data_IF_650325295908
#
_entry.id   IF_650325295908
#
_cell.length_a   1.000
_cell.length_b   1.000
_cell.length_c   1.000
_cell.angle_alpha   90.00
_cell.angle_beta   90.00
_cell.angle_gamma   90.00
#
_symmetry.space_group_name_H-M   'P 1'
#
loop_
_entity.id
_entity.type
_entity.pdbx_description
1 polymer ?
#
# COMPACT_ATOMS: atom_id res chain seq x y z
N UNK A 1 -51.02 43.17 18.59
CA UNK A 1 -50.02 42.27 19.34
C UNK A 1 -50.33 40.91 19.07
N UNK A 2 -49.60 39.87 17.73
CA UNK A 2 -49.80 39.10 16.89
C UNK A 2 -48.82 37.98 17.33
N UNK A 3 -49.08 36.88 18.31
CA UNK A 3 -47.92 36.21 18.89
C UNK A 3 -48.05 34.83 17.74
N UNK A 4 -48.64 34.42 16.82
CA UNK A 4 -49.42 33.46 16.14
C UNK A 4 -48.63 32.39 15.23
N UNK A 5 -47.41 32.65 14.94
CA UNK A 5 -46.94 32.49 13.57
C UNK A 5 -45.56 31.24 13.95
N UNK A 6 -45.22 30.76 15.08
CA UNK A 6 -44.30 29.95 15.74
C UNK A 6 -44.40 28.19 15.50
N UNK A 7 -45.67 28.11 15.16
CA UNK A 7 -45.86 26.33 15.65
C UNK A 7 -46.20 26.10 14.23
N UNK A 8 -45.71 26.80 12.82
CA UNK A 8 -45.56 25.57 11.81
C UNK A 8 -44.39 25.29 11.05
N UNK A 9 -43.36 25.82 11.98
CA UNK A 9 -41.78 25.62 11.26
C UNK A 9 -41.50 24.17 11.69
N UNK A 10 -41.93 23.63 12.82
CA UNK A 10 -41.21 22.38 13.61
C UNK A 10 -41.81 21.14 12.53
N UNK A 11 -43.18 21.09 11.99
CA UNK A 11 -43.73 19.92 11.22
C UNK A 11 -43.10 19.70 10.12
N UNK A 12 -42.32 20.86 9.33
CA UNK A 12 -41.65 20.94 8.14
C UNK A 12 -40.44 20.74 8.37
N UNK A 13 -39.56 21.05 9.64
CA UNK A 13 -38.32 20.20 9.55
C UNK A 13 -38.64 18.90 9.71
N UNK A 14 -39.10 18.09 10.62
CA UNK A 14 -39.60 17.15 11.08
C UNK A 14 -38.99 16.07 9.99
N UNK A 15 -40.38 16.09 8.93
CA UNK A 15 -40.25 15.73 7.23
C UNK A 15 -38.53 15.63 6.77
N UNK A 16 -38.57 16.96 6.94
CA UNK A 16 -36.74 16.64 6.07
C UNK A 16 -35.85 15.95 6.45
N UNK A 17 -36.17 15.78 8.10
CA UNK A 17 -35.17 14.87 8.73
C UNK A 17 -35.61 13.06 8.26
N UNK A 18 -36.79 12.64 8.14
CA UNK A 18 -37.23 11.42 7.76
C UNK A 18 -36.66 10.97 6.29
N UNK A 19 -37.13 12.34 5.28
CA UNK A 19 -36.77 11.91 4.11
C UNK A 19 -34.98 12.05 3.64
N UNK A 20 -33.84 12.45 4.55
CA UNK A 20 -33.07 12.08 4.48
C UNK A 20 -32.33 11.09 4.80
N UNK A 21 -32.87 10.85 6.08
CA UNK A 21 -32.79 9.43 6.52
C UNK A 21 -33.05 7.97 5.43
N UNK A 22 -34.52 8.45 5.10
CA UNK A 22 -35.09 7.01 4.08
C UNK A 22 -34.03 6.94 2.78
N UNK A 23 -33.70 8.04 2.22
CA UNK A 23 -32.62 8.73 1.16
C UNK A 23 -31.02 7.81 1.53
N UNK A 24 -30.50 7.60 2.35
CA UNK A 24 -29.16 7.28 2.78
C UNK A 24 -29.38 6.00 3.20
N UNK A 25 -30.37 5.24 3.24
CA UNK A 25 -31.27 4.11 3.87
C UNK A 25 -31.12 3.42 1.83
N UNK A 26 -31.98 3.66 1.36
CA UNK A 26 -31.92 3.77 -0.42
C UNK A 26 -30.71 3.73 -0.90
N UNK A 27 -29.82 4.65 -0.44
CA UNK A 27 -28.27 4.80 -1.46
C UNK A 27 -27.33 3.33 -0.77
N UNK A 28 -27.62 3.36 0.72
CA UNK A 28 -26.74 1.68 1.47
C UNK A 28 -27.20 0.64 0.59
N UNK A 29 -28.43 0.59 0.60
CA UNK A 29 -28.99 -0.91 -0.13
C UNK A 29 -28.45 -0.86 -1.64
N UNK A 30 -28.35 0.43 -2.68
CA UNK A 30 -27.75 0.28 -3.42
C UNK A 30 -26.78 0.19 -3.73
N UNK A 31 -25.81 0.66 -3.10
CA UNK A 31 -24.14 0.54 -3.12
C UNK A 31 -23.96 -1.08 -2.65
N UNK A 32 -24.77 -2.00 -1.40
CA UNK A 32 -24.33 -3.34 -1.63
C UNK A 32 -25.00 -4.18 -2.38
N UNK A 33 -26.11 -3.63 -3.44
CA UNK A 33 -26.17 -4.91 -4.27
C UNK A 33 -24.73 -4.40 -5.35
N UNK A 34 -24.30 -2.94 -5.52
CA UNK A 34 -23.51 -2.88 -6.25
C UNK A 34 -22.10 -4.04 -6.14
N UNK A 35 -22.11 -3.80 -4.91
CA UNK A 35 -21.06 -4.70 -3.81
C UNK A 35 -20.84 -5.60 -4.08
N UNK A 36 -22.40 -6.63 -4.60
CA UNK A 36 -22.02 -7.74 -4.33
C UNK A 36 -21.84 -8.28 -5.79
N UNK A 37 -22.60 -7.43 -6.75
CA UNK A 37 -22.48 -7.28 -8.20
C UNK A 37 -20.98 -7.34 -9.09
N UNK A 38 -20.29 -7.01 -7.92
CA UNK A 38 -18.51 -6.17 -8.25
C UNK A 38 -17.78 -7.74 -7.70
N UNK A 39 -17.86 -8.33 -6.53
CA UNK A 39 -17.58 -9.48 -6.10
C UNK A 39 -17.65 -10.56 -6.96
N UNK A 40 -18.75 -10.84 -7.81
CA UNK A 40 -19.37 -11.67 -8.33
C UNK A 40 -18.52 -11.54 -9.65
N UNK A 41 -18.78 -10.89 -10.78
CA UNK A 41 -17.87 -10.31 -11.67
C UNK A 41 -16.58 -10.53 -11.92
N UNK A 42 -15.65 -10.68 -10.84
CA UNK A 42 -14.13 -10.28 -10.41
C UNK A 42 -14.13 -12.34 -9.76
N UNK A 43 -15.54 -12.97 -9.76
CA UNK A 43 -15.63 -13.82 -9.06
C UNK A 43 -14.38 -14.34 -7.87
N UNK A 44 -14.89 -12.90 -6.74
CA UNK A 44 -14.20 -13.10 -5.72
C UNK A 44 -14.84 -14.36 -4.93
N UNK A 45 -13.91 -15.21 -4.31
CA UNK A 45 -14.17 -16.46 -3.46
C UNK A 45 -14.28 -16.06 -1.78
N UNK A 46 -13.85 -14.82 -1.37
CA UNK A 46 -13.72 -15.15 0.02
C UNK A 46 -13.13 -12.96 0.37
N UNK A 47 -14.34 -12.41 0.88
CA UNK A 47 -14.24 -11.01 1.44
C UNK A 47 -14.17 -11.32 2.67
N UNK A 48 -13.12 -10.59 2.93
CA UNK A 48 -12.59 -10.18 4.77
C UNK A 48 -13.45 -8.89 4.80
N UNK A 49 -14.08 -8.33 5.36
CA UNK A 49 -14.42 -6.82 6.10
C UNK A 49 -13.31 -6.30 6.87
N UNK A 50 -12.76 -5.07 6.19
CA UNK A 50 -12.19 -4.48 6.47
C UNK A 50 -12.83 -2.67 7.28
N UNK A 51 -12.41 -2.52 8.21
CA UNK A 51 -13.03 -1.26 8.85
C UNK A 51 -12.20 0.18 8.38
N UNK A 52 -11.16 -0.04 7.81
CA UNK A 52 -10.85 1.33 7.93
C UNK A 52 -10.91 1.59 6.21
N UNK A 53 -10.85 2.24 5.18
CA UNK A 53 -10.94 3.19 3.92
C UNK A 53 -9.90 2.64 2.98
N UNK A 54 -9.28 1.53 2.95
CA UNK A 54 -7.85 0.49 2.57
C UNK A 54 -8.14 -0.80 2.38
N UNK A 55 -8.14 -0.86 1.45
CA UNK A 55 -7.83 -2.84 1.30
C UNK A 55 -6.45 -3.54 0.64
N UNK A 56 -7.05 -5.08 0.31
CA UNK A 56 -5.69 -5.77 0.12
C UNK A 56 -6.44 -6.98 -0.66
N UNK A 57 -6.03 -7.00 -1.83
CA UNK A 57 -6.58 -8.53 -2.81
C UNK A 57 -5.00 -9.66 -2.90
N UNK A 58 -5.58 -11.21 -2.73
CA UNK A 58 -4.52 -11.56 -2.71
C UNK A 58 -5.60 -12.18 -4.13
N UNK A 59 -4.93 -11.51 -5.25
CA UNK A 59 -5.31 -12.03 -6.58
C UNK A 59 -5.21 -13.54 -6.66
N UNK A 60 -4.37 -14.13 -6.80
CA UNK A 60 -4.45 -15.50 -7.01
C UNK A 60 -5.36 -16.51 -6.12
N UNK A 61 -5.60 -16.37 -4.83
CA UNK A 61 -6.61 -17.21 -4.43
C UNK A 61 -8.38 -16.55 -4.43
N UNK A 62 -8.22 -15.28 -5.19
CA UNK A 62 -9.58 -14.85 -5.30
C UNK A 62 -10.48 -14.25 -4.39
N UNK A 63 -9.18 -13.69 -3.15
CA UNK A 63 -9.70 -13.24 -2.30
C UNK A 63 -9.50 -11.65 -2.06
N UNK A 64 -10.30 -10.76 -0.91
CA UNK A 64 -10.16 -9.85 -0.66
C UNK A 64 -10.50 -8.98 0.20
N UNK A 65 -9.26 -8.34 1.66
CA UNK A 65 -10.07 -7.65 2.62
C UNK A 65 -10.10 -6.25 2.13
N UNK A 66 -11.65 -5.71 2.81
CA UNK A 66 -11.85 -4.29 1.95
C UNK A 66 -13.41 -4.06 2.89
N UNK A 67 -13.55 -3.08 2.04
CA UNK A 67 -14.75 -2.23 3.40
C UNK A 67 -15.84 -2.98 2.32
N UNK A 68 -16.84 -2.88 3.47
CA UNK A 68 -18.27 -3.23 2.87
C UNK A 68 -19.09 -3.04 2.00
N UNK A 69 -18.46 -1.87 1.45
CA UNK A 69 -19.13 -0.93 0.32
C UNK A 69 -20.52 -0.09 0.51
N UNK A 70 -20.70 -0.31 2.13
CA UNK A 70 -22.06 0.59 2.37
C UNK A 70 -21.68 2.38 2.28
N UNK A 71 -20.33 2.97 1.39
CA UNK A 71 -20.88 4.27 1.03
C UNK A 71 -20.36 4.19 -0.68
N UNK A 72 -20.23 5.61 -0.77
CA UNK A 72 -19.48 5.26 -2.18
C UNK A 72 -17.96 5.05 -2.27
N UNK A 73 -17.39 6.00 -1.08
CA UNK A 73 -15.84 5.65 -1.03
C UNK A 73 -15.50 4.28 -0.89
N UNK A 74 -16.40 3.70 0.40
CA UNK A 74 -15.93 2.43 0.14
C UNK A 74 -15.98 1.50 -0.67
N UNK A 75 -17.43 1.61 -1.04
CA UNK A 75 -17.66 0.83 -2.60
C UNK A 75 -16.41 1.31 -3.91
N UNK A 76 -15.61 2.51 -4.08
CA UNK A 76 -14.28 2.45 -4.78
C UNK A 76 -13.55 2.10 -4.79
N UNK A 77 -13.45 1.30 -2.79
CA UNK A 77 -12.31 0.73 -2.54
C UNK A 77 -12.36 -0.71 -3.29
N UNK A 78 -13.53 -1.08 -2.77
CA UNK A 78 -13.99 -2.56 -2.77
C UNK A 78 -13.82 -2.81 -4.64
N UNK A 79 -14.30 -1.61 -5.55
CA UNK A 79 -14.02 -2.06 -6.71
C UNK A 79 -12.44 -2.14 -7.06
N UNK A 80 -11.51 -0.93 -6.18
CA UNK A 80 -10.39 -1.19 -6.28
C UNK A 80 -10.10 -2.86 -6.00
N UNK A 81 -10.24 -3.42 -5.15
CA UNK A 81 -9.53 -4.45 -4.58
C UNK A 81 -10.13 -5.64 -5.63
N UNK A 82 -11.18 -5.50 -6.07
CA UNK A 82 -11.87 -6.50 -7.07
C UNK A 82 -11.19 -6.38 -8.41
N UNK A 83 -11.14 -5.03 -8.55
CA UNK A 83 -9.93 -5.14 -10.15
C UNK A 83 -8.79 -6.08 -10.21
N UNK A 84 -7.87 -6.24 -8.63
CA UNK A 84 -6.57 -6.74 -9.05
C UNK A 84 -6.58 -7.87 -8.74
N UNK A 85 -8.00 -8.69 -8.58
CA UNK A 85 -8.64 -10.26 -8.94
C UNK A 85 -8.99 -10.54 -10.19
N UNK A 86 -9.68 -9.68 -10.58
CA UNK A 86 -10.23 -10.22 -12.19
C UNK A 86 -8.93 -9.55 -13.51
N UNK A 87 -8.02 -8.13 -12.63
CA UNK A 87 -7.15 -8.33 -14.17
C UNK A 87 -5.79 -9.03 -14.20
N UNK A 88 -5.35 -9.33 -12.67
CA UNK A 88 -4.15 -9.78 -12.55
C UNK A 88 -3.89 -10.80 -11.53
N UNK A 89 -5.29 -12.14 -11.77
CA UNK A 89 -5.01 -13.53 -11.47
C UNK A 89 -5.43 -14.46 -12.91
N UNK A 90 -4.36 -15.63 -12.47
CA UNK A 90 -4.38 -16.43 -13.50
C UNK A 90 -3.33 -17.36 -13.91
N UNK A 91 -3.38 -18.53 -14.80
CA UNK A 91 -2.04 -19.13 -14.94
C UNK A 91 -1.39 -18.51 -16.09
N UNK A 92 -1.83 -17.34 -16.85
CA UNK A 92 -1.23 -16.76 -17.71
C UNK A 92 -1.04 -15.05 -17.54
N UNK A 93 -1.03 -14.68 -16.13
CA UNK A 93 -1.15 -13.61 -15.32
C UNK A 93 0.51 -13.29 -15.61
N UNK A 94 1.14 -12.49 -16.61
CA UNK A 94 2.41 -12.00 -17.10
C UNK A 94 2.28 -11.25 -15.42
N UNK A 95 3.79 -11.51 -15.00
CA UNK A 95 4.16 -10.21 -14.06
C UNK A 95 4.21 -8.87 -14.46
N UNK A 96 3.76 -8.09 -13.48
CA UNK A 96 3.45 -6.50 -13.90
C UNK A 96 4.39 -6.04 -12.64
N UNK A 97 4.93 -4.80 -12.97
CA UNK A 97 5.39 -3.54 -12.57
C UNK A 97 4.00 -3.10 -11.46
N UNK A 98 4.27 -2.54 -9.95
CA UNK A 98 3.39 -2.36 -8.97
C UNK A 98 2.55 -1.25 -9.93
N UNK A 99 3.49 -0.36 -10.43
CA UNK A 99 2.65 1.10 -11.00
C UNK A 99 1.74 0.37 -12.33
N UNK A 100 1.80 -0.46 -12.93
CA UNK A 100 0.90 -0.64 -13.92
C UNK A 100 -0.16 -1.23 -13.53
N UNK A 101 0.02 -2.09 -12.41
CA UNK A 101 -1.03 -2.77 -11.70
C UNK A 101 -1.78 -2.18 -10.96
N UNK A 102 -1.71 -1.07 -10.20
CA UNK A 102 -2.21 0.08 -9.48
C UNK A 102 -3.32 0.76 -10.79
N UNK A 103 -2.71 1.41 -11.51
CA UNK A 103 -3.24 2.40 -12.69
C UNK A 103 -4.34 1.48 -13.29
N UNK A 104 -3.50 0.22 -14.07
CA UNK A 104 -5.19 -0.38 -14.46
C UNK A 104 -6.14 -0.73 -13.55
N UNK A 105 -5.55 -1.35 -11.77
CA UNK A 105 -6.72 -1.03 -11.02
C UNK A 105 -7.69 -0.45 -10.46
N UNK A 106 -7.16 1.35 -10.66
CA UNK A 106 -7.81 2.37 -10.81
C UNK A 106 -9.25 2.70 -11.70
N UNK A 107 -8.51 2.55 -12.55
CA UNK A 107 -9.31 2.70 -14.24
C UNK A 107 -10.42 1.77 -14.12
N UNK A 108 -10.28 -0.04 -14.10
CA UNK A 108 -11.12 -0.41 -13.67
C UNK A 108 -12.39 0.30 -12.36
N UNK A 109 -11.79 0.74 -11.82
CA UNK A 109 -12.81 1.44 -9.92
C UNK A 109 -13.62 1.95 -10.40
N UNK A 110 -12.62 3.22 -11.96
CA UNK A 110 -13.55 4.75 -11.93
C UNK A 110 -14.07 4.14 -13.37
N UNK A 111 -14.58 3.38 -14.23
CA UNK A 111 -15.57 2.75 -14.93
C UNK A 111 -16.65 1.57 -14.69
N UNK A 112 -15.85 0.86 -13.49
CA UNK A 112 -17.15 0.47 -12.81
C UNK A 112 -18.31 1.54 -11.97
N UNK A 113 -17.76 2.43 -11.47
CA UNK A 113 -18.74 3.31 -11.48
C UNK A 113 -19.70 4.61 -12.31
N UNK A 114 -18.99 4.47 -13.43
CA UNK A 114 -19.33 4.65 -14.74
C UNK A 114 -20.61 3.39 -15.13
N UNK A 115 -19.79 2.37 -15.03
CA UNK A 115 -21.30 1.24 -15.53
C UNK A 115 -22.17 1.39 -14.98
N UNK A 116 -21.94 1.46 -13.61
CA UNK A 116 -23.18 1.43 -12.27
C UNK A 116 -23.93 2.71 -11.88
N UNK A 117 -23.41 3.92 -13.34
CA UNK A 117 -24.15 5.17 -12.73
C UNK A 117 -24.17 5.96 -11.57
N UNK A 118 -22.39 5.65 -11.13
CA UNK A 118 -22.23 6.41 -10.18
C UNK A 118 -21.14 7.45 -10.21
N UNK A 119 -20.81 8.86 -9.97
CA UNK A 119 -20.19 9.33 -9.73
C UNK A 119 -19.13 8.92 -9.20
N UNK A 120 -17.62 8.97 -9.01
CA UNK A 120 -16.23 8.70 -8.29
C UNK A 120 -16.39 9.87 -7.58
N UNK A 121 -16.17 9.23 -5.89
CA UNK A 121 -16.43 10.38 -5.10
C UNK A 121 -14.91 11.40 -5.50
N UNK A 122 -14.38 12.40 -5.77
CA UNK A 122 -13.26 13.31 -6.23
C UNK A 122 -12.06 13.46 -5.52
N UNK A 123 -12.27 12.96 -3.86
CA UNK A 123 -11.39 12.69 -3.06
C UNK A 123 -10.77 10.83 -3.42
N UNK A 124 -11.49 10.42 -4.02
CA UNK A 124 -11.16 9.09 -4.52
C UNK A 124 -9.90 9.03 -5.60
N UNK A 125 -10.61 10.01 -6.78
CA UNK A 125 -10.04 9.91 -7.59
C UNK A 125 -8.68 10.87 -7.47
N UNK A 126 -8.50 11.93 -6.91
CA UNK A 126 -7.05 12.52 -6.47
C UNK A 126 -6.67 11.32 -6.23
N UNK A 127 -7.03 10.55 -4.29
CA UNK A 127 -6.14 9.44 -4.14
C UNK A 127 -5.39 8.71 -5.22
N UNK A 128 -6.37 8.26 -6.35
CA UNK A 128 -6.00 6.96 -7.16
C UNK A 128 -4.75 7.59 -8.09
N UNK A 129 -4.36 8.48 -8.49
CA UNK A 129 -3.26 9.38 -8.95
C UNK A 129 -1.96 9.47 -8.38
N UNK A 130 -2.84 9.92 -6.73
CA UNK A 130 -1.23 10.08 -6.00
C UNK A 130 -0.51 8.91 -5.51
N UNK A 131 -1.88 7.58 -5.71
CA UNK A 131 -0.91 6.30 -5.02
C UNK A 131 -0.32 5.82 -6.47
N UNK A 132 -0.74 5.63 -7.53
CA UNK A 132 -0.07 5.43 -8.94
C UNK A 132 1.18 5.91 -8.89
N UNK A 133 1.31 7.04 -8.66
CA UNK A 133 2.17 8.37 -8.50
C UNK A 133 3.24 7.50 -7.31
N UNK A 134 3.11 7.01 -6.32
CA UNK A 134 3.58 6.82 -5.30
C UNK A 134 4.15 5.12 -5.60
N UNK A 135 3.62 4.31 -6.55
CA UNK A 135 4.24 3.30 -7.60
C UNK A 135 5.32 3.01 -8.17
N UNK A 136 4.87 4.60 -8.80
CA UNK A 136 5.61 4.67 -10.13
C UNK A 136 7.01 5.52 -9.67
N UNK A 137 7.06 5.74 -8.03
CA UNK A 137 8.33 6.47 -7.59
C UNK A 137 9.10 5.21 -6.90
N UNK A 138 8.85 4.07 -6.71
CA UNK A 138 9.48 2.99 -6.07
C UNK A 138 9.58 1.96 -7.39
N UNK A 139 8.93 2.17 -8.40
CA UNK A 139 9.50 0.91 -9.27
C UNK A 139 10.48 1.62 -9.92
N UNK A 140 10.62 3.18 -9.99
CA UNK A 140 11.26 3.81 -10.60
C UNK A 140 12.74 3.33 -9.75
N UNK A 141 12.47 3.91 -8.34
CA UNK A 141 13.80 3.49 -7.71
C UNK A 141 14.56 2.38 -7.69
N UNK A 142 13.55 0.99 -8.10
CA UNK A 142 13.89 0.04 -8.30
C UNK A 142 14.70 -0.30 -9.74
N UNK A 143 14.91 0.91 -10.66
CA UNK A 143 15.33 0.46 -12.17
C UNK A 143 13.94 0.09 -13.03
N UNK A 144 12.95 0.01 -12.49
CA UNK A 144 11.85 -1.03 -13.33
C UNK A 144 11.53 0.70 -14.50
N UNK A 145 11.45 -0.07 -15.65
CA UNK A 145 11.13 1.32 -16.56
C UNK A 145 8.86 1.37 -16.51
N UNK A 146 9.33 2.89 -16.72
CA UNK A 146 7.93 3.33 -16.38
C UNK A 146 7.01 3.53 -17.34
N UNK A 147 5.53 3.09 -17.10
CA UNK A 147 4.70 2.72 -18.11
C UNK A 147 4.48 4.39 -18.61
N UNK A 148 4.51 5.12 -20.16
CA UNK A 148 4.17 6.53 -19.72
C UNK A 148 2.72 6.68 -19.39
N UNK A 149 1.57 6.02 -19.62
CA UNK A 149 0.12 6.14 -19.13
C UNK A 149 -0.10 6.45 -17.87
N UNK A 150 0.69 5.45 -17.09
CA UNK A 150 0.70 5.31 -15.61
C UNK A 150 0.96 7.05 -15.22
N UNK A 151 1.93 7.14 -15.59
CA UNK A 151 2.48 8.70 -15.57
C UNK A 151 1.15 9.66 -15.73
N UNK A 152 0.63 9.76 -17.00
CA UNK A 152 -0.42 10.29 -17.65
C UNK A 152 -1.33 10.56 -16.86
N UNK A 153 -1.85 9.32 -16.24
CA UNK A 153 -3.12 9.31 -15.04
C UNK A 153 -2.19 9.67 -13.96
N UNK A 154 -1.36 9.78 -13.23
CA UNK A 154 -1.05 10.33 -12.08
C UNK A 154 -0.79 11.84 -11.87
N UNK A 155 -0.50 12.38 -13.45
CA UNK A 155 -0.57 13.46 -13.92
C UNK A 155 -1.74 14.16 -13.95
N UNK A 156 -2.43 13.22 -14.00
CA UNK A 156 -4.32 13.84 -14.15
C UNK A 156 -4.50 14.21 -15.75
N UNK A 157 -3.43 13.89 -16.64
CA UNK A 157 -3.44 14.13 -18.20
C UNK A 157 -4.23 13.46 -18.80
N UNK A 158 -3.94 11.84 -18.42
CA UNK A 158 -5.05 10.63 -18.77
C UNK A 158 -6.43 10.51 -18.27
N UNK A 159 -7.52 10.77 -19.17
CA UNK A 159 -8.84 10.39 -18.18
C UNK A 159 -8.76 8.61 -18.09
N UNK A 160 -9.37 8.32 -16.81
CA UNK A 160 -9.62 6.72 -16.40
C UNK A 160 -10.52 6.31 -17.56
N UNK A 161 -11.07 7.04 -18.01
CA UNK A 161 -12.32 6.74 -19.40
C UNK A 161 -11.24 6.18 -20.57
N UNK A 162 -10.30 6.77 -20.95
CA UNK A 162 -9.78 6.48 -22.46
C UNK A 162 -9.05 5.17 -22.08
N UNK A 163 -9.26 4.52 -23.49
CA UNK A 163 -9.06 3.33 -23.82
C UNK A 163 -7.62 2.44 -23.23
N UNK A 164 -8.15 1.52 -22.30
CA UNK A 164 -6.83 1.02 -21.93
C UNK A 164 -6.60 -1.03 -21.91
N UNK A 165 -6.37 -1.31 -22.88
CA UNK A 165 -6.14 -2.55 -23.47
C UNK A 165 -6.29 -3.38 -22.23
N UNK A 166 -5.79 -3.44 -21.13
CA UNK A 166 -6.15 -4.54 -19.75
C UNK A 166 -6.93 -4.50 -19.39
N UNK A 167 -8.09 -3.37 -19.59
CA UNK A 167 -9.16 -3.11 -18.64
C UNK A 167 -10.64 -3.36 -19.93
N UNK A 168 -10.02 -2.48 -20.99
CA UNK A 168 -11.12 -3.09 -22.22
C UNK A 168 -11.47 -4.15 -22.91
N UNK A 169 -10.34 -4.98 -22.49
CA UNK A 169 -10.50 -6.27 -23.89
C UNK A 169 -10.52 -5.78 -25.17
N UNK A 170 -9.49 -5.47 -25.54
CA UNK A 170 -9.04 -5.36 -27.15
C UNK A 170 -9.01 -6.69 -27.65
N UNK A 171 -9.41 -6.65 -29.10
CA UNK A 171 -9.30 -8.08 -29.44
C UNK A 171 -7.90 -8.92 -29.63
N UNK A 172 -7.66 -10.22 -29.53
CA UNK A 172 -6.53 -11.12 -29.44
C UNK A 172 -5.78 -11.44 -30.42
N UNK A 173 -5.30 -9.97 -30.94
CA UNK A 173 -4.44 -9.79 -32.15
C UNK A 173 -4.11 -8.28 -31.74
N UNK A 174 -3.16 -7.57 -30.78
CA UNK A 174 -2.69 -7.01 -30.90
C UNK A 174 -1.56 -6.21 -30.27
N UNK A 175 -1.72 -6.15 -28.68
CA UNK A 175 -1.32 -5.31 -27.65
C UNK A 175 -0.49 -6.15 -26.66
N UNK A 176 -1.26 -7.19 -26.25
CA UNK A 176 -0.35 -8.11 -25.24
C UNK A 176 1.20 -8.40 -25.97
N UNK A 177 1.45 -8.28 -27.22
CA UNK A 177 2.64 -8.39 -27.72
C UNK A 177 3.92 -6.64 -27.38
N UNK A 178 3.01 -6.14 -27.11
CA UNK A 178 3.87 -4.16 -27.20
C UNK A 178 4.28 -4.32 -25.84
N UNK A 179 3.36 -4.49 -24.69
CA UNK A 179 3.45 -4.28 -23.45
C UNK A 179 4.35 -5.31 -22.94
N UNK A 180 4.31 -6.80 -23.73
CA UNK A 180 5.18 -7.99 -23.26
C UNK A 180 6.36 -7.66 -23.91
N UNK A 181 6.68 -7.11 -25.06
CA UNK A 181 7.80 -6.22 -26.13
C UNK A 181 8.40 -5.50 -24.99
N UNK A 182 7.48 -4.33 -24.03
CA UNK A 182 7.95 -3.66 -23.52
C UNK A 182 8.76 -3.80 -22.23
N UNK A 183 7.76 -5.32 -21.29
CA UNK A 183 8.31 -5.71 -20.34
C UNK A 183 9.72 -6.11 -20.30
N UNK A 184 9.46 -7.23 -21.15
CA UNK A 184 10.36 -8.01 -21.93
C UNK A 184 11.79 -7.38 -22.04
N UNK A 185 11.56 -6.31 -22.57
CA UNK A 185 13.16 -5.00 -23.24
C UNK A 185 13.50 -4.83 -21.67
N UNK A 186 12.91 -4.23 -20.72
CA UNK A 186 13.02 -3.82 -19.63
C UNK A 186 13.57 -5.16 -18.87
N UNK A 187 13.44 -6.04 -18.80
CA UNK A 187 13.59 -7.12 -18.17
C UNK A 187 15.30 -7.73 -18.65
N UNK A 188 15.02 -7.86 -20.28
CA UNK A 188 16.62 -8.01 -20.67
C UNK A 188 17.21 -6.90 -20.46
N UNK A 189 16.61 -5.88 -20.21
CA UNK A 189 18.39 -4.54 -20.10
C UNK A 189 18.55 -4.77 -18.60
N UNK A 190 17.72 -5.44 -17.56
CA UNK A 190 18.01 -5.21 -16.53
C UNK A 190 19.32 -6.77 -16.39
N UNK A 191 18.71 -7.85 -17.44
CA UNK A 191 19.20 -8.60 -17.24
C UNK A 191 21.35 -8.71 -17.83
N UNK A 192 21.13 -8.11 -19.29
CA UNK A 192 22.36 -7.44 -19.45
C UNK A 192 23.20 -6.16 -18.69
N UNK A 193 22.43 -5.66 -18.21
CA UNK A 193 23.37 -4.84 -17.16
C UNK A 193 23.56 -5.33 -16.05
N UNK A 194 23.11 -6.41 -15.52
CA UNK A 194 23.69 -7.41 -14.09
C UNK A 194 24.83 -8.26 -14.91
N UNK A 195 24.74 -8.46 -16.43
CA UNK A 195 25.52 -9.18 -16.76
C UNK A 195 26.91 -8.96 -17.25
N UNK A 196 26.52 -7.33 -17.79
CA UNK A 196 27.94 -6.63 -17.69
C UNK A 196 28.53 -6.21 -16.46
N UNK A 197 27.93 -5.71 -15.65
CA UNK A 197 28.14 -5.39 -14.08
C UNK A 197 29.28 -7.18 -13.65
N UNK A 198 28.38 -8.13 -13.68
CA UNK A 198 29.44 -9.22 -13.07
C UNK A 198 30.76 -9.78 -14.27
N UNK A 199 30.65 -9.10 -15.77
CA UNK A 199 31.64 -9.25 -16.20
C UNK A 199 32.86 -7.97 -15.76
N UNK A 200 32.43 -6.74 -15.56
CA UNK A 200 33.46 -5.84 -14.91
C UNK A 200 33.83 -6.51 -13.27
N UNK A 201 33.26 -7.08 -12.71
CA UNK A 201 33.48 -7.75 -11.69
C UNK A 201 34.72 -9.00 -11.74
N UNK A 202 34.83 -9.71 -12.83
CA UNK A 202 35.27 -10.68 -13.26
C UNK A 202 34.80 -11.97 -13.06
N UNK A 203 33.55 -12.13 -12.89
CA UNK A 203 32.42 -13.38 -12.56
C UNK A 203 31.72 -13.45 -14.00
N UNK A 204 32.19 -14.82 -14.06
CA UNK A 204 31.46 -15.79 -14.76
C UNK A 204 30.14 -16.29 -14.67
N UNK A 205 29.01 -16.42 -15.39
CA UNK A 205 27.60 -16.94 -15.50
C UNK A 205 28.18 -18.61 -16.16
N UNK A 206 27.98 -19.57 -14.76
CA UNK A 206 28.41 -20.90 -15.37
C UNK A 206 26.66 -21.58 -15.48
N UNK A 207 26.69 -21.99 -17.08
CA UNK A 207 25.53 -22.22 -17.58
C UNK A 207 24.90 -23.15 -16.67
N UNK A 208 25.26 -24.31 -15.72
CA UNK A 208 25.21 -25.80 -15.91
C UNK A 208 24.66 -26.07 -14.72
N UNK A 209 24.14 -24.71 -13.88
CA UNK A 209 23.51 -25.48 -12.47
C UNK A 209 21.61 -25.54 -12.66
N UNK A 210 21.04 -26.40 -12.49
CA UNK A 210 19.58 -26.22 -12.30
C UNK A 210 19.52 -25.49 -10.71
N UNK A 211 18.53 -25.01 -10.51
CA UNK A 211 17.74 -24.34 -9.39
C UNK A 211 17.64 -25.08 -8.61
N UNK A 212 17.94 -25.18 -7.68
CA UNK A 212 17.84 -25.78 -6.02
C UNK A 212 16.31 -24.70 -5.95
N UNK A 213 15.22 -25.57 -5.27
CA UNK A 213 14.35 -25.08 -4.75
C UNK A 213 13.68 -24.02 -4.29
N UNK A 214 14.65 -23.39 -3.76
CA UNK A 214 14.45 -21.44 -3.72
C UNK A 214 14.67 -20.55 -4.04
N UNK A 215 13.97 -19.78 -4.75
CA UNK A 215 14.14 -18.75 -5.36
C UNK A 215 14.49 -17.53 -4.75
N UNK A 216 15.19 -17.24 -3.87
CA UNK A 216 15.17 -16.02 -3.66
C UNK A 216 16.44 -15.79 -2.34
N UNK A 217 17.46 -16.88 -2.67
CA UNK A 217 19.15 -16.39 -1.76
C UNK A 217 20.15 -16.28 -3.07
N UNK A 218 20.05 -15.18 -4.00
CA UNK A 218 21.77 -15.31 -5.13
C UNK A 218 23.19 -15.23 -4.68
N UNK A 219 23.09 -15.64 -3.06
CA UNK A 219 24.40 -15.87 -2.30
C UNK A 219 25.00 -17.38 -1.91
N UNK A 220 25.10 -18.36 -2.97
CA UNK A 220 25.33 -19.72 -2.38
C UNK A 220 26.94 -20.05 -2.96
N UNK A 221 27.71 -19.89 -1.87
CA UNK A 221 28.85 -20.31 -2.28
C UNK A 221 29.29 -21.76 -1.67
N UNK A 222 29.53 -22.91 -2.64
CA UNK A 222 29.54 -24.03 -2.42
C UNK A 222 31.32 -24.40 -2.45
N UNK A 223 31.83 -24.50 -0.66
CA UNK A 223 32.98 -25.39 -0.72
C UNK A 223 32.96 -26.93 -0.30
N UNK A 224 33.05 -27.78 -1.35
CA UNK A 224 32.97 -28.80 -0.93
C UNK A 224 34.88 -29.33 -0.14
N UNK A 225 34.18 -29.99 1.23
CA UNK A 225 35.20 -30.70 1.45
C UNK A 225 34.59 -31.94 2.58
N UNK A 226 34.01 -32.92 1.99
CA UNK A 226 34.01 -34.32 2.60
C UNK A 226 32.53 -34.26 3.98
N UNK A 227 31.40 -34.65 3.53
CA UNK A 227 30.48 -35.34 4.32
C UNK A 227 30.12 -34.24 5.56
N UNK A 228 29.11 -33.00 5.28
CA UNK A 228 28.30 -32.69 5.89
C UNK A 228 27.93 -31.42 6.05
N UNK A 229 26.63 -31.11 5.43
CA UNK A 229 25.93 -30.15 4.82
C UNK A 229 25.58 -29.41 6.06
N UNK A 230 26.33 -28.23 7.09
CA UNK A 230 25.75 -27.53 7.56
C UNK A 230 25.00 -25.85 7.37
N UNK A 231 23.75 -25.34 6.50
CA UNK A 231 23.85 -24.50 6.12
C UNK A 231 23.00 -23.52 6.92
N UNK A 232 23.78 -22.09 7.16
CA UNK A 232 23.26 -21.00 7.70
C UNK A 232 22.20 -19.83 6.73
N UNK A 233 20.96 -19.42 6.94
CA UNK A 233 20.28 -18.74 5.90
C UNK A 233 20.63 -17.39 6.93
N UNK A 234 21.07 -15.92 5.81
CA UNK A 234 21.05 -14.83 6.52
C UNK A 234 20.04 -13.81 6.67
N UNK A 235 19.00 -14.40 5.81
CA UNK A 235 17.64 -13.14 5.89
C UNK A 235 16.94 -13.19 6.80
N UNK A 236 17.23 -13.36 7.67
CA UNK A 236 16.56 -13.49 9.20
C UNK A 236 17.03 -12.63 10.52
N UNK A 237 17.40 -11.49 10.21
CA UNK A 237 18.38 -10.09 11.01
C UNK A 237 18.04 -9.14 10.07
N UNK A 238 16.83 -8.75 9.88
CA UNK A 238 16.30 -6.85 10.33
C UNK A 238 15.38 -6.67 9.67
N UNK A 239 14.09 -6.98 10.59
CA UNK A 239 12.58 -6.04 10.40
C UNK A 239 11.67 -6.63 11.79
N UNK A 240 11.75 -7.28 12.39
CA UNK A 240 11.00 -7.49 13.77
C UNK A 240 11.66 -7.55 14.95
N UNK A 241 11.44 -6.14 15.70
CA UNK A 241 11.95 -6.01 16.79
C UNK A 241 11.21 -7.26 17.95
N UNK A 242 10.81 -8.60 17.38
CA UNK A 242 10.91 -9.67 17.91
C UNK A 242 11.73 -10.77 17.38
N UNK A 243 12.35 -11.60 18.04
CA UNK A 243 12.82 -12.48 19.23
C UNK A 243 14.26 -11.76 19.74
N UNK A 244 14.61 -12.32 20.73
CA UNK A 244 16.07 -12.27 21.27
C UNK A 244 16.19 -14.02 21.38
N UNK A 245 17.67 -14.39 20.75
CA UNK A 245 18.12 -15.25 21.10
C UNK A 245 17.98 -16.93 20.97
N UNK A 246 18.15 -17.64 20.33
CA UNK A 246 19.30 -18.63 20.15
C UNK A 246 19.85 -19.02 18.84
N UNK A 247 21.14 -18.89 18.57
CA UNK A 247 21.94 -19.53 17.58
C UNK A 247 21.56 -19.38 16.24
N UNK A 248 22.60 -19.21 15.30
CA UNK A 248 23.77 -19.44 14.88
C UNK A 248 23.83 -18.77 13.07
N UNK A 249 24.78 -18.04 12.91
CA UNK A 249 25.63 -17.91 11.48
C UNK A 249 25.46 -17.23 10.44
N UNK A 250 25.89 -15.71 10.39
CA UNK A 250 27.14 -15.37 9.16
C UNK A 250 27.41 -14.13 9.40
N UNK A 251 28.67 -14.47 9.55
CA UNK A 251 29.63 -13.02 9.73
C UNK A 251 30.57 -13.38 7.87
N UNK A 252 31.33 -12.26 7.44
CA UNK A 252 31.08 -10.72 7.60
C UNK A 252 31.29 -9.77 6.57
N UNK A 253 30.81 -9.07 6.02
CA UNK A 253 30.77 -7.81 6.68
C UNK A 253 31.28 -6.52 5.45
N UNK A 254 30.95 -5.43 5.15
CA UNK A 254 31.51 -4.21 4.71
C UNK A 254 31.10 -4.42 3.05
N UNK A 255 30.67 -3.19 2.17
CA UNK A 255 30.78 -2.06 2.40
C UNK A 255 29.88 -0.91 1.68
N UNK A 256 29.30 -0.05 1.92
CA UNK A 256 29.21 1.44 1.43
C UNK A 256 28.58 2.48 2.62
N UNK A 257 29.90 3.92 2.91
CA UNK A 257 29.38 4.96 3.27
C UNK A 257 29.70 5.99 2.53
N UNK A 258 28.39 7.28 2.52
CA UNK A 258 28.71 8.39 1.51
C UNK A 258 29.71 9.38 2.53
N UNK A 259 30.44 10.50 1.38
CA UNK A 259 30.79 11.25 2.06
C UNK A 259 30.71 12.04 3.07
N UNK A 260 31.35 12.43 3.77
CA UNK A 260 31.11 13.50 4.91
C UNK A 260 30.16 14.41 5.08
N UNK A 261 30.79 15.31 3.86
CA UNK A 261 30.47 16.44 3.33
C UNK A 261 28.68 16.88 2.80
N UNK A 262 28.71 15.59 2.16
CA UNK A 262 27.29 15.47 1.84
C UNK A 262 26.21 15.30 2.73
N UNK A 263 26.29 15.06 3.70
CA UNK A 263 25.48 14.63 4.64
C UNK A 263 24.86 16.07 5.77
N UNK A 264 26.06 17.17 5.95
CA UNK A 264 25.72 18.42 6.36
C UNK A 264 24.66 19.12 5.74
N UNK A 265 24.33 19.08 3.93
CA UNK A 265 24.26 20.06 3.41
C UNK A 265 22.48 19.86 3.52
N UNK A 266 22.14 17.98 3.70
CA UNK A 266 20.60 17.75 3.76
C UNK A 266 20.71 17.07 5.66
N UNK A 267 21.37 17.50 6.32
CA UNK A 267 21.12 16.94 7.53
C UNK A 267 19.66 17.41 8.33
N UNK A 268 18.98 16.25 9.13
CA UNK A 268 18.02 17.04 9.86
C UNK A 268 17.92 17.66 10.92
N UNK A 269 19.64 18.51 11.21
CA UNK A 269 20.00 19.92 12.14
C UNK A 269 18.43 20.63 11.34
N UNK A 270 18.71 21.12 10.39
CA UNK A 270 17.69 22.06 9.91
C UNK A 270 16.16 22.00 10.17
N UNK A 271 15.85 21.35 10.51
CA UNK A 271 14.32 20.23 11.26
C UNK A 271 14.15 20.73 12.92
N UNK A 272 15.39 21.28 13.00
CA UNK A 272 15.06 20.99 14.93
C UNK A 272 14.80 22.27 15.27
N UNK A 273 14.03 23.28 14.43
CA UNK A 273 13.35 24.66 15.09
C UNK A 273 11.88 24.43 15.94
N UNK A 274 12.08 23.58 16.62
CA UNK A 274 11.14 23.17 17.62
C UNK A 274 9.90 23.59 17.23
N UNK A 275 8.95 23.73 16.13
CA UNK A 275 7.62 23.75 15.73
C UNK A 275 7.11 23.26 16.15
N UNK A 276 5.57 23.12 16.67
CA UNK A 276 4.08 22.81 17.21
C UNK A 276 4.02 21.47 16.40
N UNK A 277 3.96 21.55 15.02
CA UNK A 277 3.65 20.40 14.98
C UNK A 277 5.02 18.93 14.99
N UNK A 278 5.73 19.40 14.96
CA UNK A 278 6.50 17.99 15.33
C UNK A 278 6.77 17.80 16.99
N UNK A 279 6.27 18.30 17.63
CA UNK A 279 5.76 18.27 18.94
C UNK A 279 4.62 17.25 18.84
N UNK A 280 3.88 17.68 18.35
CA UNK A 280 2.07 16.90 18.38
C UNK A 280 2.65 15.56 17.69
N UNK A 281 3.31 15.11 16.34
CA UNK A 281 3.61 14.17 15.84
C UNK A 281 4.19 13.38 16.37
N UNK A 282 5.35 13.65 17.36
CA UNK A 282 6.28 12.46 18.26
C UNK A 282 5.01 12.40 19.73
N UNK A 283 4.09 12.96 20.12
CA UNK A 283 3.55 13.21 21.41
C UNK A 283 2.16 11.78 20.76
N UNK A 284 1.58 11.89 19.60
CA UNK A 284 0.91 10.97 19.15
C UNK A 284 1.78 9.58 18.57
N UNK A 285 2.93 9.65 18.12
CA UNK A 285 4.13 8.44 17.71
C UNK A 285 4.44 7.92 19.65
N UNK A 286 4.59 8.26 20.47
CA UNK A 286 4.46 8.23 21.94
C UNK A 286 3.75 7.32 22.43
N UNK A 287 2.18 8.04 21.93
CA UNK A 287 1.11 7.73 22.76
C UNK A 287 0.46 6.45 21.97
N UNK A 288 0.97 6.21 20.57
CA UNK A 288 0.20 5.05 19.44
C UNK A 288 1.08 3.93 19.76
N UNK A 289 2.77 3.92 19.97
CA UNK A 289 3.59 3.06 20.38
C UNK A 289 3.37 2.42 22.15
N UNK A 290 2.63 3.06 22.71
CA UNK A 290 2.31 2.40 24.18
C UNK A 290 3.69 3.11 24.95
N UNK A 291 4.65 4.12 24.35
CA UNK A 291 5.58 4.35 25.29
C UNK A 291 5.00 5.26 26.84
N UNK A 292 4.00 5.35 26.45
CA UNK A 292 3.61 6.41 27.93
C UNK A 292 2.84 5.55 28.42
N UNK A 293 3.76 4.70 29.51
CA UNK A 293 3.89 4.17 30.32
C UNK A 293 4.77 4.80 31.54
N UNK A 294 3.71 5.42 32.64
CA UNK A 294 4.13 6.31 34.04
C UNK A 294 5.44 5.50 34.42
N UNK A 295 6.92 7.08 34.31
CA UNK A 295 8.31 6.72 34.60
C UNK A 295 7.05 7.28 36.11
N UNK A 296 6.94 6.63 37.33
CA UNK A 296 6.76 6.67 38.32
C UNK A 296 9.01 6.88 38.32
N UNK A 297 9.28 7.79 38.71
CA UNK A 297 11.25 8.00 39.08
C UNK A 297 10.90 8.05 40.33
N UNK A 298 11.65 7.26 41.38
CA UNK A 298 11.52 7.84 42.41
C UNK A 298 12.04 8.74 43.04
N UNK A 299 12.33 9.58 42.67
CA UNK A 299 11.99 11.21 42.34
C UNK A 299 10.68 11.78 43.11
N UNK A 300 10.22 11.25 41.94
CA UNK A 300 8.59 11.51 42.54
C UNK A 300 7.61 11.05 43.26
N UNK A 301 8.21 9.81 44.08
CA UNK A 301 7.63 9.70 45.42
C UNK A 301 8.09 10.07 46.70
N UNK A 302 8.90 10.73 46.61
CA UNK A 302 9.67 11.61 47.59
C UNK A 302 9.05 13.18 47.44
N UNK A 303 8.32 13.79 46.57
CA UNK A 303 7.30 15.10 46.60
C UNK A 303 5.89 14.56 46.71
N UNK A 304 5.46 13.28 46.72
CA UNK A 304 3.68 13.20 46.87
C UNK A 304 3.57 12.79 48.57
N UNK A 305 4.32 11.85 48.79
CA UNK A 305 4.53 11.82 50.40
C UNK A 305 4.92 13.29 51.28
N UNK A 306 5.57 14.27 51.17
CA UNK A 306 5.57 15.66 51.24
C UNK A 306 4.28 16.36 50.96
N UNK A 307 3.28 16.47 50.09
CA UNK A 307 2.29 16.81 50.04
C UNK A 307 1.22 16.18 51.05
N UNK A 308 1.47 15.14 51.72
CA UNK A 308 0.33 14.28 51.76
C UNK A 308 0.71 14.66 53.49
N UNK A 309 2.12 14.98 54.25
CA UNK A 309 2.63 15.35 55.59
C UNK A 309 2.26 16.72 55.86
N UNK A 310 1.84 17.74 54.94
CA UNK A 310 1.83 19.24 55.46
C UNK A 310 0.12 19.30 55.34
N UNK A 311 -0.97 18.12 55.37
CA UNK A 311 -2.36 18.27 54.84
C UNK A 311 -2.81 17.71 56.64
N UNK A 312 -2.15 17.06 56.87
CA UNK A 312 -2.68 16.60 58.25
C UNK A 312 -1.87 17.17 59.78
N UNK A 313 -1.11 18.36 59.77
CA UNK A 313 -0.85 19.67 60.86
C UNK A 313 -1.37 20.61 60.70
N UNK A 314 -3.07 20.43 60.75
CA UNK A 314 -3.85 21.31 61.23
C UNK A 314 -4.78 20.56 61.79
#
# INVERSE_FOLDING_TARGET
MDCSDNDDQSDQQENVGAKLQAARRAARERYQLIAEALKAEAGIKRHYTHKLIAGLAWSDEAKILAPQGVTRRQLYVLAHECAHVVLHTGPNAVWKPGHIKEHEAETYAHRAFERYGLAVPPQSARWARDYVGEWIMKDQADGIAICPMATEFAAGKRSPLDPLPAVDGMPPRDFSNRLDRFIAKGSQTMIEQEAARLEEEGLSVGSDNLPNACATCWFFEAKSTEGWHHGTCKAFAIGTNFARFDENHCGNGRAWRPHPGLLVKYSYAHHQRGGFWSRLGNAIIDRISGRYRHQQSPEGQSRIKAIEYRTKSD
#
